data_IF_960311605737
#
_entry.id   IF_960311605737
#
_cell.length_a   1.000
_cell.length_b   1.000
_cell.length_c   1.000
_cell.angle_alpha   90.00
_cell.angle_beta   90.00
_cell.angle_gamma   90.00
#
_symmetry.space_group_name_H-M   'P 1'
#
loop_
_entity.id
_entity.type
_entity.pdbx_description
1 polymer ?
#
# COMPACT_ATOMS: atom_id res chain seq x y z
N UNK A 1 12.42 -14.63 -16.45
CA UNK A 1 13.66 -13.06 -16.25
C UNK A 1 14.33 -13.29 -17.38
N UNK A 2 15.77 -13.62 -17.82
CA UNK A 2 16.18 -13.41 -19.10
C UNK A 2 15.80 -13.07 -20.20
N UNK A 3 15.20 -13.75 -20.47
CA UNK A 3 14.24 -13.31 -22.16
C UNK A 3 13.21 -12.60 -22.27
N UNK A 4 12.64 -11.72 -20.69
CA UNK A 4 12.05 -10.52 -21.51
C UNK A 4 12.79 -9.50 -21.39
N UNK A 5 14.19 -9.25 -21.20
CA UNK A 5 15.31 -8.84 -20.88
C UNK A 5 16.27 -8.10 -22.26
N UNK A 6 15.92 -9.37 -23.07
CA UNK A 6 16.73 -9.92 -24.31
C UNK A 6 15.84 -9.34 -25.34
N UNK A 7 13.79 -9.78 -25.06
CA UNK A 7 13.04 -8.97 -25.70
C UNK A 7 12.86 -7.44 -25.93
N UNK A 8 13.55 -6.38 -24.76
CA UNK A 8 13.37 -5.50 -24.77
C UNK A 8 14.64 -4.88 -25.40
N UNK A 9 15.58 -4.99 -25.18
CA UNK A 9 17.00 -4.33 -25.96
C UNK A 9 16.52 -4.75 -27.01
N UNK A 10 16.07 -5.83 -28.14
CA UNK A 10 16.12 -5.84 -29.38
C UNK A 10 14.64 -5.40 -29.64
N UNK A 11 13.77 -4.58 -29.35
CA UNK A 11 12.27 -4.34 -29.28
C UNK A 11 13.10 -2.75 -29.06
N UNK A 12 13.71 -2.56 -28.60
CA UNK A 12 14.82 -0.71 -28.36
C UNK A 12 15.11 -0.51 -29.77
N UNK A 13 15.92 -1.67 -30.37
CA UNK A 13 16.74 -1.63 -31.56
C UNK A 13 15.72 -1.77 -32.51
N UNK A 14 14.58 -2.36 -32.62
CA UNK A 14 13.34 -2.10 -33.70
C UNK A 14 13.08 -0.60 -33.71
N UNK A 15 12.46 -0.57 -32.50
CA UNK A 15 12.14 1.01 -32.61
C UNK A 15 12.86 2.32 -33.03
N UNK A 16 14.37 2.24 -32.88
CA UNK A 16 15.01 3.12 -33.25
C UNK A 16 15.60 3.01 -34.60
N UNK A 17 15.39 1.91 -35.15
CA UNK A 17 15.80 1.36 -37.15
C UNK A 17 14.29 1.84 -37.43
N UNK A 18 13.25 1.68 -36.78
CA UNK A 18 11.80 2.38 -37.55
C UNK A 18 11.65 3.83 -37.51
N UNK A 19 12.84 4.44 -36.71
CA UNK A 19 12.50 5.91 -36.03
C UNK A 19 11.31 6.34 -34.93
N UNK A 20 10.28 5.24 -34.19
CA UNK A 20 9.38 5.05 -33.62
C UNK A 20 9.84 5.55 -32.42
N UNK A 21 10.06 7.12 -32.29
CA UNK A 21 10.83 7.23 -30.45
C UNK A 21 9.58 7.39 -29.44
N UNK A 22 8.61 7.37 -30.03
CA UNK A 22 7.44 6.94 -29.02
C UNK A 22 7.35 5.86 -28.37
N UNK A 23 7.27 4.71 -29.65
CA UNK A 23 8.18 3.09 -29.08
C UNK A 23 9.31 3.29 -28.55
N UNK A 24 10.45 3.51 -28.88
CA UNK A 24 11.27 3.36 -27.65
C UNK A 24 11.14 4.45 -26.77
N UNK A 25 11.04 5.44 -26.42
CA UNK A 25 10.25 5.69 -25.09
C UNK A 25 9.54 4.83 -23.70
N UNK A 26 8.15 4.54 -24.43
CA UNK A 26 7.62 3.37 -24.01
C UNK A 26 7.87 2.14 -24.06
N UNK A 27 9.03 1.80 -24.58
CA UNK A 27 9.74 0.38 -24.06
C UNK A 27 10.74 0.68 -23.01
N UNK A 28 11.56 1.53 -23.15
CA UNK A 28 12.18 2.20 -21.85
C UNK A 28 11.79 1.94 -20.56
N UNK A 29 10.15 2.48 -20.64
CA UNK A 29 9.76 2.64 -19.26
C UNK A 29 9.47 1.72 -18.79
N UNK A 30 8.75 0.58 -19.86
CA UNK A 30 8.36 -0.51 -19.57
C UNK A 30 10.01 -1.69 -19.03
N UNK A 31 11.00 -1.41 -19.47
CA UNK A 31 12.10 -2.10 -19.17
C UNK A 31 11.95 -1.76 -17.71
N UNK A 32 12.02 0.21 -17.06
CA UNK A 32 12.58 0.32 -16.08
C UNK A 32 11.51 -0.57 -15.07
N UNK A 33 10.25 -0.25 -15.17
CA UNK A 33 8.93 -0.81 -14.80
C UNK A 33 9.19 -2.52 -14.59
N UNK A 34 9.90 -2.79 -15.01
CA UNK A 34 10.17 -4.42 -15.01
C UNK A 34 11.54 -4.96 -13.37
N UNK A 35 12.42 -3.95 -14.24
CA UNK A 35 13.43 -4.10 -13.24
C UNK A 35 13.26 -3.43 -11.73
N UNK A 36 12.18 -2.74 -11.40
CA UNK A 36 12.16 -2.58 -10.42
C UNK A 36 11.01 -3.48 -9.45
N UNK A 37 10.55 -3.88 -10.16
CA UNK A 37 9.60 -5.36 -10.17
C UNK A 37 10.14 -6.39 -9.44
N UNK A 38 11.80 -6.39 -10.41
CA UNK A 38 12.58 -7.38 -9.79
C UNK A 38 13.75 -6.62 -8.75
N UNK A 39 14.05 -5.78 -8.41
CA UNK A 39 14.62 -5.22 -7.12
C UNK A 39 15.79 -4.90 -7.68
N UNK A 40 16.04 -4.41 -9.13
CA UNK A 40 16.82 -4.09 -9.93
C UNK A 40 17.10 -2.17 -10.03
N UNK A 41 17.04 -1.95 -8.69
CA UNK A 41 16.92 -0.63 -8.35
C UNK A 41 17.60 0.13 -9.09
N UNK A 42 18.87 0.04 -9.26
CA UNK A 42 19.79 1.31 -10.50
C UNK A 42 19.71 0.97 -11.87
N UNK A 43 19.47 -0.34 -12.24
CA UNK A 43 19.27 -0.59 -13.60
C UNK A 43 17.54 0.13 -13.99
N UNK A 44 16.37 -0.05 -13.13
CA UNK A 44 15.49 0.80 -13.47
C UNK A 44 15.25 2.14 -13.19
N UNK A 45 16.47 2.90 -12.57
CA UNK A 45 16.76 3.96 -12.71
C UNK A 45 17.18 4.62 -13.71
N UNK A 46 18.32 4.31 -14.10
CA UNK A 46 18.64 4.42 -15.66
C UNK A 46 17.72 4.49 -16.88
N UNK A 47 17.04 3.02 -16.83
CA UNK A 47 16.21 3.13 -17.91
C UNK A 47 15.20 4.39 -17.81
N UNK A 48 14.71 4.76 -16.42
CA UNK A 48 13.16 5.67 -16.59
C UNK A 48 14.03 6.89 -16.50
N UNK A 49 15.43 7.27 -16.69
CA UNK A 49 15.79 8.18 -16.90
C UNK A 49 15.56 8.87 -18.17
N UNK A 50 16.05 7.90 -19.16
CA UNK A 50 16.33 7.42 -20.89
C UNK A 50 14.45 7.67 -20.89
N UNK A 51 13.75 6.77 -20.10
CA UNK A 51 12.46 7.15 -20.94
C UNK A 51 12.35 8.94 -20.63
N UNK A 52 12.33 9.21 -19.84
CA UNK A 52 12.31 10.40 -19.59
C UNK A 52 12.74 11.74 -20.41
N UNK A 53 13.99 11.62 -21.03
CA UNK A 53 14.70 12.25 -21.65
C UNK A 53 13.92 12.38 -23.08
N UNK A 54 13.29 10.61 -23.48
CA UNK A 54 12.59 11.07 -24.51
C UNK A 54 11.25 11.49 -24.74
N UNK A 55 10.59 11.10 -23.59
CA UNK A 55 9.08 11.43 -24.00
C UNK A 55 9.39 13.53 -23.28
N UNK A 56 10.32 14.19 -23.09
CA UNK A 56 10.88 15.32 -23.00
C UNK A 56 11.05 16.05 -24.28
N UNK A 57 11.92 15.25 -25.29
CA UNK A 57 11.88 15.45 -26.75
C UNK A 57 10.57 15.26 -27.16
N UNK A 58 10.11 14.53 -27.09
CA UNK A 58 8.63 14.37 -27.77
C UNK A 58 7.62 15.40 -27.05
N UNK A 59 8.08 16.15 -25.99
CA UNK A 59 7.40 16.87 -24.95
C UNK A 59 5.71 16.53 -24.21
N UNK A 60 6.11 14.69 -24.69
CA UNK A 60 4.73 14.19 -23.54
C UNK A 60 4.85 14.17 -22.35
N UNK A 61 3.76 14.64 -22.04
CA UNK A 61 3.84 15.23 -20.68
C UNK A 61 3.48 14.30 -19.87
N UNK A 62 2.41 13.06 -20.43
CA UNK A 62 2.33 11.97 -19.63
C UNK A 62 3.18 10.89 -19.36
N UNK A 63 4.08 10.68 -20.76
CA UNK A 63 4.97 10.16 -20.61
C UNK A 63 5.97 9.91 -19.34
N UNK A 64 6.26 11.75 -19.23
CA UNK A 64 7.01 12.52 -18.35
C UNK A 64 6.63 11.84 -17.34
N UNK A 65 5.14 12.14 -16.99
CA UNK A 65 4.53 11.64 -15.54
C UNK A 65 4.88 10.32 -15.00
N UNK A 66 5.05 9.86 -15.89
CA UNK A 66 4.95 7.95 -15.67
C UNK A 66 6.28 7.84 -15.54
N UNK A 67 7.75 8.58 -16.08
CA UNK A 67 8.84 7.93 -15.76
C UNK A 67 9.20 8.65 -14.75
N UNK A 68 8.62 10.14 -13.92
CA UNK A 68 8.47 10.77 -12.79
C UNK A 68 8.28 9.72 -11.44
N UNK A 69 7.46 8.73 -11.53
CA UNK A 69 6.59 7.85 -11.17
C UNK A 69 7.73 6.87 -10.45
N UNK A 70 8.69 6.22 -11.54
CA UNK A 70 9.56 4.91 -11.63
C UNK A 70 10.58 5.62 -10.79
N UNK A 71 10.73 6.62 -11.31
CA UNK A 71 12.19 7.30 -10.50
C UNK A 71 11.68 7.67 -9.09
N UNK A 72 10.87 8.25 -8.74
CA UNK A 72 10.63 8.34 -7.56
C UNK A 72 10.74 7.39 -6.78
N UNK A 73 9.80 6.00 -7.06
CA UNK A 73 9.86 4.76 -6.42
C UNK A 73 11.02 4.58 -6.10
N UNK A 74 11.96 4.50 -7.12
CA UNK A 74 13.57 4.49 -7.26
C UNK A 74 13.91 4.70 -5.48
N UNK A 75 13.98 6.16 -5.55
CA UNK A 75 14.60 6.52 -4.63
C UNK A 75 14.06 6.72 -3.16
N UNK A 76 12.71 6.23 -3.13
CA UNK A 76 12.22 5.84 -1.78
C UNK A 76 12.84 4.23 -1.33
N UNK A 77 12.79 3.69 -2.44
CA UNK A 77 13.39 2.29 -2.12
C UNK A 77 15.19 2.40 -1.74
N UNK A 78 15.60 3.21 -2.03
CA UNK A 78 17.13 3.90 -1.54
C UNK A 78 17.02 4.63 -0.39
N UNK A 79 16.12 4.64 0.28
CA UNK A 79 16.12 6.20 0.86
C UNK A 79 16.78 7.46 1.17
N UNK A 80 16.28 7.61 -0.13
CA UNK A 80 16.88 9.22 -0.42
C UNK A 80 15.54 9.70 -0.81
N UNK A 81 14.38 10.48 0.36
CA UNK A 81 13.43 10.62 -0.97
C UNK A 81 13.45 12.04 -1.01
N UNK A 82 14.29 13.19 -0.47
CA UNK A 82 14.51 14.12 -0.92
C UNK A 82 15.12 14.29 -2.54
N UNK A 83 15.24 13.35 -3.09
CA UNK A 83 15.78 13.48 -4.05
C UNK A 83 14.66 12.67 -5.36
N UNK A 84 13.93 12.81 -5.18
CA UNK A 84 12.28 11.89 -5.14
C UNK A 84 11.92 13.43 -6.21
N UNK A 85 11.67 13.49 -7.61
CA UNK A 85 10.98 14.54 -7.83
C UNK A 85 9.42 14.86 -7.65
N UNK A 86 8.81 13.76 -7.41
CA UNK A 86 6.35 13.99 -7.18
C UNK A 86 6.57 13.44 -5.36
N UNK A 87 8.01 13.55 -4.76
CA UNK A 87 7.92 13.57 -2.87
C UNK A 87 7.29 14.44 -2.26
N UNK A 88 7.48 15.59 -3.34
CA UNK A 88 6.73 16.90 -2.02
C UNK A 88 5.63 16.76 -3.08
N UNK A 89 5.01 16.55 -4.02
CA UNK A 89 3.56 16.29 -4.66
C UNK A 89 2.95 15.97 -3.54
N UNK A 90 3.78 14.30 -3.46
CA UNK A 90 2.81 13.27 -2.86
C UNK A 90 2.62 13.55 -0.98
N UNK A 91 3.69 14.16 -0.35
CA UNK A 91 3.16 14.55 0.89
C UNK A 91 2.25 15.64 1.03
N UNK A 92 2.00 16.63 -0.06
CA UNK A 92 0.89 17.74 -0.15
C UNK A 92 -0.23 17.06 -0.74
N UNK A 93 -0.12 16.45 -1.07
CA UNK A 93 -1.80 15.21 -1.50
C UNK A 93 -2.00 14.69 -0.47
N UNK A 94 -1.64 14.04 0.54
CA UNK A 94 -1.54 13.18 1.99
C UNK A 94 -1.82 13.63 2.67
N UNK A 95 -1.31 15.02 3.09
CA UNK A 95 -1.73 15.88 4.32
C UNK A 95 -3.14 16.53 3.68
N UNK A 96 -3.55 16.90 1.95
CA UNK A 96 -4.74 17.29 2.03
C UNK A 96 -6.02 16.13 2.31
N UNK A 97 -5.71 14.74 2.32
CA UNK A 97 -6.63 13.56 2.08
C UNK A 97 -6.77 14.01 3.93
N UNK A 98 -5.73 13.98 4.56
CA UNK A 98 -6.13 14.16 6.23
C UNK A 98 -6.83 15.15 6.31
N UNK A 99 -6.85 16.67 5.82
CA UNK A 99 -7.83 17.38 6.32
C UNK A 99 -8.63 16.94 5.40
N UNK A 100 -9.07 16.49 4.27
CA UNK A 100 -10.39 16.44 4.32
C UNK A 100 -11.41 15.02 5.23
N UNK A 101 -10.01 14.11 5.49
CA UNK A 101 -11.09 13.14 6.26
C UNK A 101 -11.44 14.20 7.94
N UNK A 102 -10.00 14.81 8.11
CA UNK A 102 -10.64 15.63 9.53
C UNK A 102 -11.73 16.33 9.80
N UNK A 103 -12.27 17.03 7.97
CA UNK A 103 -13.33 18.15 7.89
C UNK A 103 -14.64 17.22 7.26
N UNK A 104 -14.30 15.82 7.22
CA UNK A 104 -15.41 15.48 6.32
C UNK A 104 -15.95 15.29 4.79
N UNK A 105 -14.83 16.62 4.16
CA UNK A 105 -15.02 16.87 2.98
C UNK A 105 -14.85 15.92 1.67
N UNK A 106 -16.30 15.05 0.84
CA UNK A 106 -15.50 14.46 0.44
C UNK A 106 -15.31 14.75 -0.60
N UNK A 107 -15.74 15.89 -1.64
CA UNK A 107 -15.10 16.42 -2.84
C UNK A 107 -13.45 16.52 -2.71
N UNK A 108 -13.17 17.62 -1.84
CA UNK A 108 -11.59 17.34 -1.77
C UNK A 108 -10.74 16.06 -1.27
N UNK A 109 -11.41 15.19 -0.58
CA UNK A 109 -10.93 13.74 -0.28
C UNK A 109 -11.01 12.91 -1.66
N UNK A 110 -11.69 13.24 -2.63
CA UNK A 110 -11.57 12.02 -4.01
C UNK A 110 -10.46 12.94 -4.94
N UNK A 111 -10.58 14.22 -4.91
CA UNK A 111 -9.65 15.00 -6.01
C UNK A 111 -8.30 14.96 -5.71
N UNK A 112 -7.83 15.05 -4.16
CA UNK A 112 -6.70 14.57 -3.95
C UNK A 112 -6.30 12.80 -4.09
N UNK A 113 -7.06 12.05 -3.41
CA UNK A 113 -7.31 10.80 -3.81
C UNK A 113 -6.88 10.22 -4.77
N UNK A 114 -7.81 10.59 -5.90
CA UNK A 114 -7.41 10.72 -7.61
C UNK A 114 -5.83 11.18 -8.21
N UNK A 115 -5.80 12.26 -7.97
CA UNK A 115 -4.43 12.53 -8.23
C UNK A 115 -3.17 11.57 -7.56
N UNK A 116 -3.25 11.44 -6.38
CA UNK A 116 -2.73 10.57 -5.72
C UNK A 116 -2.24 9.15 -6.39
N UNK A 117 -3.61 8.70 -6.97
CA UNK A 117 -3.22 7.52 -7.20
C UNK A 117 -3.17 7.57 -8.79
N UNK A 118 -3.21 9.11 -9.61
CA UNK A 118 -2.63 8.97 -10.67
C UNK A 118 -1.16 9.18 -10.88
N UNK A 119 -0.68 9.66 -9.64
CA UNK A 119 0.91 9.77 -9.41
C UNK A 119 1.43 8.54 -9.07
N UNK A 120 1.16 7.76 -8.76
CA UNK A 120 1.56 6.33 -8.07
C UNK A 120 1.43 6.09 -6.81
N UNK A 121 0.21 6.76 -5.88
CA UNK A 121 -0.26 6.00 -4.99
C UNK A 121 0.68 6.84 -4.00
N UNK A 122 0.64 5.46 -3.06
CA UNK A 122 1.13 5.64 -1.60
C UNK A 122 2.81 5.47 -2.12
N UNK A 123 3.75 4.71 -3.25
CA UNK A 123 5.05 4.23 -3.33
C UNK A 123 5.82 5.62 -3.52
N UNK A 124 4.88 6.86 -3.64
CA UNK A 124 5.97 8.49 -3.78
C UNK A 124 6.53 8.36 -2.00
N UNK A 125 5.67 8.16 -1.04
CA UNK A 125 5.78 8.43 0.50
C UNK A 125 6.55 7.53 1.48
N UNK A 126 7.11 7.61 2.24
CA UNK A 126 7.82 6.42 2.97
C UNK A 126 6.44 6.41 3.55
N UNK A 127 6.65 4.88 4.53
CA UNK A 127 5.47 4.31 5.71
C UNK A 127 5.10 5.17 6.81
N UNK A 128 6.81 5.59 7.37
CA UNK A 128 6.52 6.56 8.37
C UNK A 128 5.86 7.85 8.16
N UNK A 129 5.90 8.67 7.01
CA UNK A 129 5.31 9.74 6.68
C UNK A 129 4.00 9.95 6.39
N UNK A 130 3.53 8.36 5.87
CA UNK A 130 2.48 8.56 5.40
C UNK A 130 1.28 8.32 6.91
N UNK A 131 2.01 7.24 7.89
CA UNK A 131 1.71 6.95 9.55
C UNK A 131 1.41 8.62 9.83
N UNK A 132 2.49 9.12 10.03
CA UNK A 132 2.60 10.59 10.77
C UNK A 132 1.60 11.54 10.33
N UNK A 133 1.07 11.14 9.18
CA UNK A 133 0.16 12.54 8.56
C UNK A 133 -1.30 11.79 8.83
N UNK A 134 -1.42 10.68 8.31
CA UNK A 134 -2.71 9.76 8.28
C UNK A 134 -3.41 9.35 10.04
N UNK A 135 -2.55 9.14 10.35
CA UNK A 135 -2.75 8.36 11.99
C UNK A 135 -2.98 9.35 12.76
N UNK A 136 -3.05 10.53 13.07
CA UNK A 136 -3.60 11.44 13.71
C UNK A 136 -5.05 11.15 13.76
N UNK A 137 -5.48 12.30 12.04
CA UNK A 137 -6.94 12.28 12.10
C UNK A 137 -7.79 10.96 12.39
N UNK A 138 -6.58 9.86 11.73
CA UNK A 138 -7.90 8.91 11.96
C UNK A 138 -8.08 7.61 13.29
N UNK A 139 -6.76 8.12 13.88
CA UNK A 139 -7.25 7.38 15.63
C UNK A 139 -7.98 8.68 16.34
N UNK A 140 -8.36 9.55 15.79
CA UNK A 140 -8.91 10.70 16.83
C UNK A 140 -10.59 10.34 16.48
N UNK A 141 -11.07 9.58 15.44
CA UNK A 141 -12.65 8.80 15.44
C UNK A 141 -12.09 8.11 14.32
N UNK A 142 -12.33 6.60 15.12
CA UNK A 142 -11.70 5.31 13.64
C UNK A 142 -12.93 5.38 13.02
N UNK A 143 -13.70 4.80 13.67
CA UNK A 143 -15.01 4.38 12.87
C UNK A 143 -15.64 5.56 11.90
N UNK A 144 -15.51 6.71 12.23
CA UNK A 144 -15.89 7.71 11.97
C UNK A 144 -15.50 8.06 10.38
N UNK A 145 -14.24 7.96 10.56
CA UNK A 145 -13.24 8.17 9.47
C UNK A 145 -13.15 6.89 8.39
N UNK A 146 -13.18 6.04 8.87
CA UNK A 146 -13.14 4.69 7.61
C UNK A 146 -14.63 4.56 7.09
N UNK A 147 -15.77 5.06 7.67
CA UNK A 147 -17.25 5.54 7.45
C UNK A 147 -16.85 6.55 6.22
N UNK A 148 -16.62 7.52 6.57
CA UNK A 148 -15.82 8.78 5.38
C UNK A 148 -15.63 8.15 4.29
N UNK A 149 -14.33 7.72 4.64
CA UNK A 149 -13.48 7.10 3.92
C UNK A 149 -13.91 5.84 2.59
N UNK A 150 -14.44 4.88 3.40
CA UNK A 150 -15.58 4.15 2.27
C UNK A 150 -16.15 4.47 1.61
N UNK A 151 -17.50 5.63 2.28
CA UNK A 151 -18.45 6.13 1.39
C UNK A 151 -18.15 7.21 -0.01
N UNK A 152 -16.68 7.37 0.30
CA UNK A 152 -15.85 8.41 -0.70
C UNK A 152 -14.54 7.62 -1.55
N UNK A 153 -14.14 6.62 -1.42
CA UNK A 153 -13.40 5.68 -1.94
C UNK A 153 -14.24 5.39 -3.22
N UNK A 154 -13.11 5.62 -4.24
CA UNK A 154 -13.69 5.20 -6.02
C UNK A 154 -13.87 3.79 -5.83
N UNK A 155 -15.08 3.33 -5.52
CA UNK A 155 -15.88 2.42 -5.82
C UNK A 155 -15.52 1.66 -7.40
N UNK A 156 -14.53 0.55 -7.20
CA UNK A 156 -14.71 -0.04 -9.05
C UNK A 156 -14.70 0.54 -10.03
N UNK A 157 -13.66 1.64 -9.79
CA UNK A 157 -12.79 1.84 -11.39
C UNK A 157 -12.66 0.04 -12.25
N UNK A 158 -13.46 -0.63 -13.05
CA UNK A 158 -12.66 -1.29 -13.76
C UNK A 158 -11.18 -0.42 -14.93
N UNK A 159 -9.95 -0.92 -14.01
CA UNK A 159 -8.90 -0.66 -14.28
C UNK A 159 -8.41 -1.93 -15.08
N UNK A 160 -8.54 -1.90 -15.99
CA UNK A 160 -8.00 -2.92 -17.52
C UNK A 160 -6.88 -2.71 -17.93
N UNK A 161 -5.90 -2.31 -16.94
CA UNK A 161 -4.72 -2.41 -17.38
C UNK A 161 -3.70 -2.94 -16.47
N UNK A 162 -3.34 -4.61 -16.93
CA UNK A 162 -2.30 -4.97 -16.17
C UNK A 162 -1.41 -4.24 -15.71
N UNK A 163 -1.05 -4.46 -14.44
CA UNK A 163 -0.16 -3.62 -13.73
C UNK A 163 0.62 -2.93 -12.33
N UNK A 164 -0.74 -2.19 -12.26
CA UNK A 164 -1.13 -1.54 -11.01
C UNK A 164 -1.14 -2.85 -9.51
N UNK A 165 -0.53 -2.82 -8.40
CA UNK A 165 -0.62 -3.39 -6.97
C UNK A 165 -2.12 -3.09 -6.62
N UNK A 166 -2.69 -4.19 -6.57
CA UNK A 166 -3.97 -4.21 -6.08
C UNK A 166 -4.49 -2.79 -5.02
N UNK A 167 -5.54 -2.11 -5.62
CA UNK A 167 -5.86 -1.00 -4.80
C UNK A 167 -6.70 -1.55 -3.82
N UNK A 168 -6.63 -0.84 -2.63
CA UNK A 168 -7.60 -1.29 -1.68
C UNK A 168 -8.50 -1.43 -1.44
N UNK A 169 -9.37 -2.34 -1.38
CA UNK A 169 -11.14 -2.73 -1.44
C UNK A 169 -12.11 -1.72 -0.48
N UNK A 170 -11.19 -1.31 0.28
CA UNK A 170 -12.14 -0.65 1.65
C UNK A 170 -10.61 -0.63 3.05
N UNK A 171 -10.83 0.25 3.68
CA UNK A 171 -10.60 0.67 5.20
C UNK A 171 -11.69 -0.25 6.42
N UNK A 172 -10.89 -0.51 7.27
CA UNK A 172 -11.39 -1.49 8.14
C UNK A 172 -10.70 -0.76 9.92
N UNK A 173 -11.78 -1.01 10.51
CA UNK A 173 -11.75 -0.74 12.26
C UNK A 173 -11.12 -1.75 12.83
N UNK A 174 -9.85 -1.74 13.50
CA UNK A 174 -9.26 -2.77 14.68
C UNK A 174 -9.92 -3.08 15.31
N UNK A 175 -9.90 -4.21 15.91
CA UNK A 175 -9.89 -4.43 17.67
C UNK A 175 -8.63 -4.73 18.09
N UNK A 176 -7.50 -3.84 18.28
CA UNK A 176 -6.53 -4.23 18.42
C UNK A 176 -6.40 -4.99 19.60
N UNK A 177 -7.43 -4.75 21.15
CA UNK A 177 -6.83 -6.13 22.03
C UNK A 177 -7.46 -7.11 21.79
N UNK A 178 -8.40 -7.94 20.61
CA UNK A 178 -8.02 -8.91 20.36
C UNK A 178 -6.72 -9.67 19.67
N UNK A 179 -6.32 -8.81 18.82
CA UNK A 179 -4.72 -8.93 17.48
C UNK A 179 -3.86 -8.68 19.29
N UNK A 180 -3.78 -8.11 19.95
CA UNK A 180 -2.93 -8.23 21.43
C UNK A 180 -2.92 -9.42 22.04
N UNK A 181 -4.35 -9.98 22.51
CA UNK A 181 -4.20 -11.17 22.88
C UNK A 181 -4.03 -12.08 22.01
N UNK A 182 -4.04 -12.37 20.90
CA UNK A 182 -3.66 -13.25 19.62
C UNK A 182 -1.98 -13.44 19.99
N UNK A 183 -1.20 -12.29 20.23
CA UNK A 183 0.06 -12.39 20.20
C UNK A 183 0.53 -13.22 21.33
N UNK A 184 0.04 -12.70 22.44
CA UNK A 184 0.28 -13.33 24.06
C UNK A 184 -0.10 -15.10 24.02
N UNK A 185 -1.56 -14.73 23.19
CA UNK A 185 -1.87 -16.49 23.28
C UNK A 185 -0.95 -17.19 22.03
N UNK A 186 -0.72 -16.68 21.49
CA UNK A 186 0.36 -17.24 20.82
C UNK A 186 1.58 -17.62 20.89
N UNK A 187 1.99 -17.14 21.99
CA UNK A 187 3.46 -17.18 22.17
C UNK A 187 4.32 -15.91 21.50
N UNK A 188 4.00 -15.05 20.85
CA UNK A 188 5.04 -14.38 20.32
C UNK A 188 4.87 -13.06 21.25
N UNK A 189 5.72 -13.04 22.15
CA UNK A 189 6.15 -11.86 22.99
C UNK A 189 6.70 -10.84 22.43
N UNK A 190 6.19 -9.68 21.67
CA UNK A 190 6.07 -8.51 21.37
C UNK A 190 6.02 -7.68 22.50
N UNK A 191 7.27 -7.20 22.95
CA UNK A 191 7.30 -6.25 23.82
C UNK A 191 6.51 -4.85 24.28
N UNK A 192 6.15 -3.96 25.09
CA UNK A 192 5.15 -2.96 25.95
C UNK A 192 5.07 -1.98 24.64
N UNK A 193 6.50 -1.99 23.87
CA UNK A 193 6.47 -0.95 22.92
C UNK A 193 6.00 -1.27 21.34
N UNK A 194 5.40 -2.66 20.99
CA UNK A 194 4.77 -2.77 19.87
C UNK A 194 3.47 -1.97 20.12
N UNK A 195 3.15 -1.56 18.54
CA UNK A 195 1.64 -1.31 18.57
C UNK A 195 1.34 -1.18 17.26
N UNK A 196 -0.25 -2.19 16.64
CA UNK A 196 -0.58 -1.85 15.82
C UNK A 196 -1.45 -0.65 15.70
N UNK A 197 -1.57 -0.75 14.31
CA UNK A 197 -2.04 0.46 13.59
C UNK A 197 -3.48 0.55 13.74
N UNK A 198 -4.43 1.48 14.02
CA UNK A 198 -5.51 1.65 14.08
C UNK A 198 -6.61 1.35 13.26
N UNK A 199 -6.26 1.01 11.77
CA UNK A 199 -6.65 0.37 10.32
C UNK A 199 -6.00 -0.17 9.75
N UNK A 200 -7.19 -1.09 8.95
CA UNK A 200 -6.04 -2.10 8.43
C UNK A 200 -6.69 -1.99 6.51
N UNK A 201 -6.10 -2.30 5.80
CA UNK A 201 -7.19 -2.00 4.48
C UNK A 201 -7.34 -3.76 3.90
N UNK A 202 -8.61 -3.98 3.00
CA UNK A 202 -8.62 -5.23 2.45
C UNK A 202 -8.17 -4.72 1.01
N UNK A 203 -7.42 -6.29 0.44
CA UNK A 203 -7.53 -6.28 -0.85
C UNK A 203 -8.59 -7.56 -1.60
N UNK A 204 -8.77 -7.51 -2.91
CA UNK A 204 -9.47 -8.66 -3.56
C UNK A 204 -8.07 -8.79 -4.05
N UNK A 205 -8.31 -10.76 -4.02
CA UNK A 205 -7.02 -11.30 -4.80
C UNK A 205 -7.70 -11.45 -6.14
N UNK A 206 -5.75 -11.42 -7.55
CA UNK A 206 -6.69 -11.80 -8.91
C UNK A 206 -7.67 -12.74 -8.63
N UNK A 207 -8.20 -13.56 -8.35
CA UNK A 207 -9.14 -14.47 -8.48
C UNK A 207 -10.83 -13.40 -8.07
N UNK A 208 -10.63 -12.88 -7.95
CA UNK A 208 -12.30 -12.05 -7.74
C UNK A 208 -12.60 -12.25 -6.03
N UNK A 209 -11.74 -13.43 -5.31
CA UNK A 209 -12.27 -13.86 -3.67
C UNK A 209 -11.64 -12.42 -3.07
N UNK A 210 -12.66 -11.57 -2.25
CA UNK A 210 -11.98 -11.15 -1.05
C UNK A 210 -11.59 -11.84 -0.05
N UNK A 211 -10.06 -12.06 -0.22
CA UNK A 211 -9.20 -12.35 1.10
C UNK A 211 -8.83 -11.17 1.66
N UNK A 212 -9.55 -11.29 3.06
CA UNK A 212 -9.00 -10.04 3.87
C UNK A 212 -7.99 -10.31 4.52
N UNK A 213 -6.69 -9.91 3.50
CA UNK A 213 -5.18 -9.56 3.73
C UNK A 213 -5.00 -8.26 5.14
N UNK A 214 -4.87 -8.94 6.47
CA UNK A 214 -5.09 -7.67 7.50
C UNK A 214 -3.56 -7.57 7.20
N UNK A 215 -3.26 -6.32 6.51
CA UNK A 215 -2.03 -6.33 7.25
C UNK A 215 -1.69 -5.20 8.59
N UNK A 216 -0.79 -5.91 9.14
CA UNK A 216 -0.59 -5.35 10.46
C UNK A 216 0.63 -4.56 10.22
N UNK A 217 1.01 -3.53 10.76
CA UNK A 217 2.61 -2.83 10.25
C UNK A 217 2.72 -2.14 11.52
N UNK A 218 3.64 -2.35 12.01
CA UNK A 218 4.44 -1.56 13.28
C UNK A 218 5.88 -0.50 12.40
N UNK A 219 5.26 0.67 12.48
CA UNK A 219 5.92 1.48 11.27
C UNK A 219 7.24 2.35 11.88
N UNK A 220 6.70 2.45 14.01
CA UNK A 220 7.90 3.14 14.77
C UNK A 220 7.69 2.97 16.10
N UNK A 221 9.03 2.06 16.73
CA UNK A 221 8.58 2.31 17.82
C UNK A 221 9.14 3.38 18.86
N UNK A 222 8.12 3.60 19.81
CA UNK A 222 7.77 4.81 20.76
C UNK A 222 8.36 4.59 21.59
N UNK A 223 9.30 5.42 22.04
CA UNK A 223 10.30 6.01 23.10
C UNK A 223 9.24 5.82 24.69
N UNK A 224 7.82 6.06 24.85
CA UNK A 224 7.33 5.70 25.59
C UNK A 224 6.38 4.59 25.92
N UNK A 225 6.43 3.95 26.84
CA UNK A 225 5.82 3.14 26.99
C UNK A 225 4.80 3.36 27.22
N UNK A 226 3.25 3.49 26.72
CA UNK A 226 2.04 3.07 27.11
C UNK A 226 2.05 1.28 27.03
N UNK A 227 1.82 1.09 28.26
CA UNK A 227 1.28 -0.75 28.43
C UNK A 227 0.25 -1.27 27.85
N UNK A 228 -0.24 -1.19 26.57
CA UNK A 228 -1.23 -1.77 25.92
C UNK A 228 -1.48 -3.12 27.21
N UNK A 229 -1.35 -3.68 27.70
CA UNK A 229 -1.47 -5.22 28.69
C UNK A 229 -2.70 -4.70 29.86
N UNK A 230 -2.69 -3.22 30.46
CA UNK A 230 -3.51 -2.76 31.10
C UNK A 230 -4.39 -2.24 30.14
N UNK A 231 -4.64 -2.12 29.18
CA UNK A 231 -5.87 -1.75 28.19
C UNK A 231 -6.90 -2.91 28.03
N UNK A 232 -6.44 -4.60 27.99
CA UNK A 232 -6.85 -5.52 27.77
C UNK A 232 -7.76 -6.10 29.54
N UNK A 233 -7.47 -5.10 30.29
CA UNK A 233 -8.35 -5.09 31.65
C UNK A 233 -8.37 -6.90 32.06
N UNK A 234 -7.45 -7.78 31.41
CA UNK A 234 -7.62 -9.01 31.72
C UNK A 234 -6.58 -9.27 32.89
N UNK A 235 -6.85 -10.55 34.03
CA UNK A 235 -5.34 -10.54 35.16
C UNK A 235 -4.19 -11.00 34.16
N UNK A 236 -3.04 -10.63 34.60
CA UNK A 236 -1.92 -11.21 33.64
C UNK A 236 -1.82 -12.43 34.22
N UNK A 237 -2.21 -13.28 34.90
CA UNK A 237 -2.66 -14.90 35.43
C UNK A 237 -3.38 -15.70 33.96
N UNK A 238 -4.15 -14.75 33.63
CA UNK A 238 -5.48 -15.43 32.65
C UNK A 238 -4.21 -15.58 31.78
N UNK A 239 -3.95 -14.38 30.82
CA UNK A 239 -2.96 -13.72 30.05
C UNK A 239 -1.96 -15.20 29.88
N UNK A 240 -0.96 -15.79 30.91
CA UNK A 240 -0.09 -16.29 31.03
C UNK A 240 -0.85 -18.05 30.49
N UNK A 241 -1.70 -18.20 31.36
CA UNK A 241 -2.85 -19.12 30.71
C UNK A 241 -3.30 -19.62 29.56
N UNK A 242 -3.65 -18.46 29.22
CA UNK A 242 -3.81 -18.89 27.38
C UNK A 242 -2.50 -19.17 26.91
N UNK A 243 -1.26 -18.55 27.13
CA UNK A 243 -0.12 -18.93 26.56
C UNK A 243 0.12 -21.01 26.93
N UNK A 244 -0.09 -20.82 28.00
CA UNK A 244 0.60 -22.54 27.99
C UNK A 244 -1.26 -23.55 27.50
N UNK A 245 -1.57 -23.18 27.73
CA UNK A 245 -3.10 -23.84 26.86
C UNK A 245 -3.24 -23.79 25.41
N UNK A 246 -2.95 -23.67 24.47
CA UNK A 246 -2.67 -23.47 23.11
C UNK A 246 -4.30 -23.14 22.66
N UNK A 247 -4.49 -22.00 22.52
CA UNK A 247 -5.78 -21.57 22.09
C UNK A 247 -5.97 -21.96 20.00
N UNK A 248 -7.13 -23.01 20.74
CA UNK A 248 -7.54 -23.94 19.37
C UNK A 248 -8.59 -22.38 18.97
N UNK A 249 -8.08 -22.07 17.90
CA UNK A 249 -8.90 -21.07 17.37
C UNK A 249 -9.32 -22.07 16.19
N UNK A 250 -10.36 -23.59 16.26
CA UNK A 250 -11.28 -24.11 14.99
C UNK A 250 -12.69 -23.43 14.72
N UNK A 251 -12.59 -23.67 13.22
CA UNK A 251 -14.06 -23.22 12.84
C UNK A 251 -14.65 -23.52 13.80
N UNK A 252 -15.57 -22.07 13.90
CA UNK A 252 -16.76 -21.46 14.93
C UNK A 252 -17.03 -20.78 13.85
N UNK A 253 -16.73 -20.36 12.68
CA UNK A 253 -17.48 -19.59 11.67
C UNK A 253 -17.93 -20.37 10.66
N UNK A 254 -17.47 -21.12 10.02
CA UNK A 254 -18.21 -22.22 9.18
C UNK A 254 -19.82 -22.51 9.59
N UNK A 255 -20.76 -22.01 8.58
CA UNK A 255 -22.37 -22.29 8.87
C UNK A 255 -22.42 -24.13 8.91
N UNK A 256 -23.52 -24.26 9.82
CA UNK A 256 -23.52 -25.55 9.90
C UNK A 256 -24.71 -26.16 8.85
N UNK A 257 -23.51 -26.75 8.00
CA UNK A 257 -24.52 -27.83 7.18
C UNK A 257 -25.32 -28.28 7.71
N UNK A 258 -26.67 -27.61 7.71
CA UNK A 258 -28.06 -28.81 8.06
C UNK A 258 -27.92 -29.75 7.14
N UNK A 259 -28.64 -31.13 7.96
CA UNK A 259 -28.43 -32.34 8.03
C UNK A 259 -29.89 -32.72 6.79
N UNK A 260 -29.30 -32.38 5.57
CA UNK A 260 -30.91 -32.51 4.81
C UNK A 260 -29.97 -33.55 3.31
N UNK A 261 -28.96 -33.40 3.63
CA UNK A 261 -28.68 -34.67 2.08
C UNK A 261 -28.12 -36.26 2.79
N UNK A 262 -28.84 -36.59 3.15
CA UNK A 262 -28.97 -38.03 3.95
C UNK A 262 -30.23 -38.48 3.25
N UNK A 263 -30.83 -39.12 2.32
CA UNK A 263 -31.78 -39.86 1.63
C UNK A 263 -32.27 -39.95 0.41
#
# INVERSE_FOLDING_TARGET
ARAGLGWGSQSLELFRDLGDRKGEADMWLKVAETHLAWGMVEEALGEAQEALMAYRDLRDKQGQDSANIIITEVYIRRDEPALAPLHSEGLQLLANVANAIDKRDGPAYQAANERLMTIGGYGLITDTEQASILGPVISADPDAAIEFMNSNSLDDAESGTAGKLTAPVGMTSQMKNITYLGFRAGGIGYGPRFRCVDYGSRMKTAAGEEKETLGFSVLQLQDQSDDWEYGLKLHPALLDCALQSAFVLGELAAPRKTDKEKR
#
